data_IF_139749478350
#
_entry.id   IF_139749478350
#
_cell.length_a   1.000
_cell.length_b   1.000
_cell.length_c   1.000
_cell.angle_alpha   90.00
_cell.angle_beta   90.00
_cell.angle_gamma   90.00
#
_symmetry.space_group_name_H-M   'P 1'
#
loop_
_entity.id
_entity.type
_entity.pdbx_description
1 polymer ?
#
# COMPACT_ATOMS: atom_id res chain seq x y z
N UNK A 1 30.46 5.50 16.03
CA UNK A 1 29.28 5.87 16.66
C UNK A 1 28.13 5.49 15.45
N UNK A 2 28.00 4.81 15.50
CA UNK A 2 26.28 4.94 14.55
C UNK A 2 25.39 5.59 15.04
N UNK A 3 24.87 6.77 14.99
CA UNK A 3 23.70 7.61 15.13
C UNK A 3 22.15 6.46 14.44
N UNK A 4 21.51 5.89 15.39
CA UNK A 4 20.53 5.33 15.05
C UNK A 4 19.47 6.16 14.83
N UNK A 5 19.35 6.41 13.69
CA UNK A 5 18.03 7.71 13.28
C UNK A 5 16.72 7.16 13.20
N UNK A 6 16.02 7.58 14.67
CA UNK A 6 14.62 6.60 14.77
C UNK A 6 13.76 7.18 13.78
N UNK A 7 13.63 6.79 12.84
CA UNK A 7 12.64 6.97 11.75
C UNK A 7 11.66 6.31 12.60
N UNK A 8 10.45 7.66 12.83
CA UNK A 8 8.96 7.53 13.33
C UNK A 8 8.51 8.07 12.15
N UNK A 9 7.62 7.10 11.56
CA UNK A 9 6.60 7.40 10.74
C UNK A 9 5.49 7.52 11.63
N UNK A 10 5.09 8.45 11.60
CA UNK A 10 4.26 9.17 12.30
C UNK A 10 2.78 8.95 12.22
N UNK A 11 2.42 7.74 12.71
CA UNK A 11 1.07 7.28 13.43
C UNK A 11 0.23 6.86 12.53
N UNK A 12 0.57 5.74 11.72
CA UNK A 12 -0.39 4.79 11.66
C UNK A 12 -0.58 3.49 12.67
N UNK A 13 -0.52 3.64 13.93
CA UNK A 13 -0.89 2.64 15.13
C UNK A 13 -2.04 2.37 15.55
N UNK A 14 -3.25 2.20 14.91
CA UNK A 14 -4.62 1.96 15.35
C UNK A 14 -5.15 0.46 14.10
N UNK A 15 -5.33 -0.75 14.60
CA UNK A 15 -5.88 -1.85 13.85
C UNK A 15 -6.09 -1.61 12.17
N UNK A 16 -4.76 -2.54 11.54
CA UNK A 16 -5.18 -2.80 10.43
C UNK A 16 -4.15 -4.55 10.50
N UNK A 17 -5.02 -6.14 10.85
CA UNK A 17 -3.45 -6.50 10.52
C UNK A 17 -3.66 -6.95 9.07
N UNK A 18 -2.52 -5.98 8.26
CA UNK A 18 -2.34 -5.71 6.76
C UNK A 18 -0.91 -5.75 6.75
N UNK A 19 -0.46 -6.83 5.89
CA UNK A 19 1.04 -6.70 5.52
C UNK A 19 1.28 -5.07 5.07
N UNK A 20 1.78 -4.52 5.62
CA UNK A 20 2.59 -3.08 5.35
C UNK A 20 3.61 -3.69 4.92
N UNK A 21 3.97 -3.28 3.52
CA UNK A 21 5.20 -3.52 3.06
C UNK A 21 5.56 -1.42 2.94
N UNK A 22 7.52 -2.01 3.34
CA UNK A 22 8.22 -0.59 3.92
C UNK A 22 9.46 -1.24 2.68
N UNK A 23 9.90 0.00 2.33
CA UNK A 23 10.90 0.03 1.21
C UNK A 23 11.98 1.10 1.68
N UNK A 24 13.16 0.44 2.20
CA UNK A 24 14.21 1.97 2.60
C UNK A 24 15.40 1.74 1.63
N UNK A 25 15.49 2.89 1.09
CA UNK A 25 16.43 3.67 0.19
C UNK A 25 17.74 3.79 1.09
N UNK A 26 18.97 3.43 0.21
CA UNK A 26 20.33 4.39 0.96
C UNK A 26 20.58 5.47 0.08
N UNK A 27 20.32 6.60 0.65
CA UNK A 27 20.87 7.84 0.28
C UNK A 27 22.46 7.60 -0.30
N UNK A 28 23.04 6.83 0.30
CA UNK A 28 24.56 7.25 -0.66
C UNK A 28 24.76 5.87 -1.77
N UNK A 29 23.58 5.50 -2.62
CA UNK A 29 23.56 4.81 -3.60
C UNK A 29 23.14 5.78 -4.76
N UNK A 30 22.46 6.77 -4.44
CA UNK A 30 22.00 7.86 -5.57
C UNK A 30 23.67 8.77 -6.20
N UNK A 31 24.51 8.67 -5.03
CA UNK A 31 26.15 9.51 -5.19
C UNK A 31 24.88 11.00 -5.74
N UNK A 32 25.83 11.64 -7.23
CA UNK A 32 25.65 13.31 -7.16
C UNK A 32 23.91 13.20 -8.05
N UNK A 33 23.21 12.07 -8.42
CA UNK A 33 22.04 11.87 -9.18
C UNK A 33 20.86 12.08 -8.36
N UNK A 34 20.02 12.81 -9.48
CA UNK A 34 18.51 12.99 -8.22
C UNK A 34 17.92 11.64 -7.73
N UNK A 35 17.95 11.52 -6.50
CA UNK A 35 16.80 10.57 -5.62
C UNK A 35 15.58 10.31 -6.55
N UNK A 36 15.74 9.07 -7.53
CA UNK A 36 14.12 8.82 -8.05
C UNK A 36 14.40 6.91 -7.36
N UNK A 37 12.78 7.22 -7.31
CA UNK A 37 12.21 5.59 -6.55
C UNK A 37 10.76 5.70 -6.93
N UNK A 38 10.49 4.60 -6.57
CA UNK A 38 8.72 4.05 -7.01
C UNK A 38 8.38 3.75 -5.49
N UNK A 39 6.57 3.78 -6.15
CA UNK A 39 5.95 4.18 -4.93
C UNK A 39 4.20 2.78 -5.62
N UNK A 40 4.16 1.78 -4.47
CA UNK A 40 3.28 1.13 -4.83
C UNK A 40 1.39 2.35 -5.30
N UNK A 41 1.36 2.48 -6.35
CA UNK A 41 -0.43 3.12 -6.58
C UNK A 41 -1.25 2.36 -7.15
N UNK A 42 -0.64 1.17 -6.52
CA UNK A 42 -2.39 0.43 -6.61
C UNK A 42 -2.50 0.23 -5.04
N UNK A 43 -1.83 0.23 -3.99
CA UNK A 43 -2.17 0.29 -2.50
C UNK A 43 -3.30 0.98 -2.08
N UNK A 44 -4.01 1.22 -0.84
CA UNK A 44 -5.44 1.49 -0.57
C UNK A 44 -4.44 2.84 0.72
N UNK A 45 -3.21 2.43 0.60
CA UNK A 45 -2.03 4.01 2.04
C UNK A 45 -1.05 4.09 1.42
N UNK A 46 -0.59 4.94 1.09
CA UNK A 46 0.84 5.22 0.48
C UNK A 46 1.81 6.43 1.27
N UNK A 47 2.39 5.88 1.74
CA UNK A 47 3.37 7.05 2.02
C UNK A 47 4.98 6.81 2.20
N UNK A 48 5.50 8.52 1.76
CA UNK A 48 6.64 8.78 1.55
C UNK A 48 7.19 9.50 2.80
N UNK A 49 8.47 9.19 3.23
CA UNK A 49 9.16 10.10 4.40
C UNK A 49 10.89 9.99 4.05
N UNK A 50 11.07 11.03 3.98
CA UNK A 50 12.63 11.69 3.89
C UNK A 50 12.87 12.41 4.53
N UNK A 51 14.09 12.13 5.25
CA UNK A 51 14.91 13.50 5.86
C UNK A 51 15.90 14.08 5.26
N UNK A 52 16.17 15.34 5.13
CA UNK A 52 17.05 15.80 4.40
C UNK A 52 17.63 16.91 5.32
N UNK A 53 18.65 18.00 5.02
CA UNK A 53 19.60 18.88 5.81
C UNK A 53 19.97 19.94 4.00
N UNK A 54 19.03 21.03 4.44
CA UNK A 54 19.85 22.50 3.63
C UNK A 54 20.92 22.70 4.69
N UNK A 55 22.01 22.72 3.18
CA UNK A 55 23.92 23.41 4.40
C UNK A 55 24.29 24.66 3.59
N UNK A 56 22.71 25.28 2.81
CA UNK A 56 23.21 26.81 2.10
C UNK A 56 22.71 27.90 3.14
N UNK A 57 21.83 27.48 3.89
CA UNK A 57 20.58 28.69 4.17
C UNK A 57 21.27 29.77 5.01
N UNK A 58 21.66 30.66 4.15
CA UNK A 58 21.56 32.17 4.72
C UNK A 58 20.65 33.05 5.28
N UNK A 59 20.87 33.88 5.88
CA UNK A 59 19.81 35.17 5.95
C UNK A 59 19.89 35.65 5.03
N UNK A 60 18.92 36.66 4.32
CA UNK A 60 18.75 37.41 3.23
C UNK A 60 17.40 37.88 3.26
N UNK A 61 17.02 39.00 2.73
CA UNK A 61 15.83 39.09 1.78
C UNK A 61 14.64 38.02 1.16
N UNK A 62 13.98 38.00 1.68
CA UNK A 62 12.57 37.10 0.89
C UNK A 62 13.19 35.79 1.01
N UNK A 63 12.34 34.83 0.44
CA UNK A 63 12.43 33.29 0.40
C UNK A 63 14.13 32.77 -0.26
N UNK A 64 14.50 31.70 0.94
CA UNK A 64 15.81 31.54 0.29
C UNK A 64 15.13 30.75 -0.81
N UNK A 65 16.58 30.96 -2.13
CA UNK A 65 16.37 29.98 -3.45
C UNK A 65 16.65 28.49 -3.05
N UNK A 66 17.04 27.74 -2.08
CA UNK A 66 17.16 26.85 -1.58
C UNK A 66 16.13 26.26 -0.55
N UNK A 67 15.59 24.49 -1.27
CA UNK A 67 14.06 24.37 -1.46
C UNK A 67 14.56 22.68 -1.37
N UNK A 68 14.12 21.87 -0.64
CA UNK A 68 14.15 20.27 -1.00
C UNK A 68 12.53 19.84 -0.91
N UNK A 69 12.16 18.74 -1.59
CA UNK A 69 11.01 17.84 -1.36
C UNK A 69 10.68 16.68 -1.90
N UNK A 70 9.33 16.50 -1.49
CA UNK A 70 9.05 14.78 -2.02
C UNK A 70 8.15 15.31 -3.34
N UNK A 71 8.57 14.96 -4.44
CA UNK A 71 7.91 15.22 -5.89
C UNK A 71 7.03 13.62 -6.22
N UNK A 72 5.88 13.75 -6.73
CA UNK A 72 5.32 12.24 -7.10
C UNK A 72 4.78 12.59 -8.38
N UNK A 73 3.88 11.81 -8.98
CA UNK A 73 3.66 11.80 -10.44
C UNK A 73 4.83 12.68 -11.33
N UNK A 74 6.12 11.79 -11.09
CA UNK A 74 6.66 12.64 -11.28
C UNK A 74 7.41 11.70 -12.42
N UNK A 75 7.45 12.88 -14.21
CA UNK A 75 7.62 12.55 -15.17
C UNK A 75 8.77 13.23 -15.51
N UNK A 76 9.61 14.15 -14.99
CA UNK A 76 10.69 15.03 -14.67
C UNK A 76 10.50 16.53 -14.09
N UNK A 77 11.79 17.34 -14.00
CA UNK A 77 12.07 18.07 -12.84
C UNK A 77 10.43 19.09 -13.61
N UNK A 78 9.88 19.28 -14.37
CA UNK A 78 8.92 20.16 -15.12
C UNK A 78 7.81 19.67 -15.15
N UNK A 79 7.16 18.24 -14.82
CA UNK A 79 6.28 17.82 -14.74
C UNK A 79 6.05 16.89 -13.95
N UNK A 80 5.45 16.99 -12.16
CA UNK A 80 5.02 16.65 -11.34
C UNK A 80 4.67 17.60 -10.68
N UNK A 81 3.93 16.79 -9.21
CA UNK A 81 3.75 17.16 -8.03
C UNK A 81 4.37 17.10 -7.56
N UNK A 82 4.18 18.20 -6.61
CA UNK A 82 5.65 18.25 -4.97
C UNK A 82 5.09 18.80 -3.69
N UNK A 83 5.03 18.44 -2.89
CA UNK A 83 5.45 19.32 -1.64
C UNK A 83 6.83 19.30 -1.36
N UNK A 84 7.32 20.74 -0.99
CA UNK A 84 8.37 21.44 -0.78
C UNK A 84 8.18 21.95 0.56
N UNK A 85 9.78 22.38 1.33
CA UNK A 85 10.68 23.05 2.40
C UNK A 85 11.20 23.45 2.09
N UNK A 86 10.89 24.98 2.28
CA UNK A 86 12.01 26.24 2.67
C UNK A 86 12.35 27.29 3.69
N UNK A 87 13.25 27.49 3.77
CA UNK A 87 13.46 28.33 4.91
C UNK A 87 13.73 30.03 3.88
N UNK A 88 12.71 30.58 4.91
CA UNK A 88 12.62 32.48 4.67
C UNK A 88 12.69 33.00 5.69
N UNK A 89 12.96 34.16 5.78
CA UNK A 89 12.92 35.38 6.85
C UNK A 89 11.60 36.53 6.39
N UNK A 90 11.38 36.52 7.65
CA UNK A 90 9.90 37.33 7.56
C UNK A 90 9.70 38.36 7.47
N UNK A 91 11.08 39.33 7.89
CA UNK A 91 10.96 40.49 7.56
C UNK A 91 12.44 41.19 8.22
N UNK A 92 13.54 40.82 6.89
CA UNK A 92 14.96 40.66 6.85
C UNK A 92 15.77 41.99 7.29
N UNK A 93 16.22 42.07 8.44
CA UNK A 93 16.55 43.25 8.49
C UNK A 93 16.22 44.42 9.55
N UNK A 94 15.17 44.06 9.75
CA UNK A 94 14.02 44.66 10.41
C UNK A 94 13.85 43.98 12.29
N UNK A 95 13.61 44.84 13.39
CA UNK A 95 13.90 44.18 14.62
C UNK A 95 12.62 42.90 14.89
N UNK A 96 12.03 42.87 13.99
CA UNK A 96 10.70 41.91 14.18
C UNK A 96 10.98 40.40 13.08
N UNK A 97 12.52 40.66 12.54
CA UNK A 97 13.00 39.66 11.66
C UNK A 97 12.86 38.17 12.35
N UNK A 98 12.34 37.17 12.11
CA UNK A 98 12.23 35.71 12.11
C UNK A 98 12.43 34.83 11.13
N UNK A 99 13.00 33.60 11.45
CA UNK A 99 13.17 32.70 10.19
C UNK A 99 12.11 32.04 10.48
N UNK A 100 11.55 31.23 9.38
CA UNK A 100 10.07 30.56 9.12
C UNK A 100 10.73 29.68 7.76
N UNK A 101 9.77 28.52 8.37
CA UNK A 101 9.69 27.72 7.42
C UNK A 101 8.55 27.15 6.61
N UNK A 102 8.53 27.57 5.36
CA UNK A 102 7.33 27.33 4.73
C UNK A 102 7.28 25.92 3.88
N UNK A 103 6.21 25.02 4.17
CA UNK A 103 5.64 24.21 3.51
C UNK A 103 4.46 24.20 2.18
N UNK A 104 5.43 23.79 0.99
CA UNK A 104 4.41 24.62 0.01
C UNK A 104 4.14 23.47 -1.10
N UNK A 105 2.87 22.90 -0.98
CA UNK A 105 2.11 22.22 -2.54
C UNK A 105 2.01 22.74 -3.40
N UNK A 106 3.20 22.39 -4.91
CA UNK A 106 2.88 22.49 -6.04
C UNK A 106 2.20 21.42 -7.03
N UNK A 107 1.90 22.13 -8.06
CA UNK A 107 1.69 21.25 -9.36
C UNK A 107 2.43 21.90 -10.46
N UNK A 108 3.51 21.16 -10.99
CA UNK A 108 4.10 22.04 -12.49
C UNK A 108 3.77 21.20 -13.35
N UNK A 109 3.56 22.08 -14.72
CA UNK A 109 3.15 21.53 -16.11
C UNK A 109 3.86 22.46 -17.31
N UNK A 110 4.87 21.44 -18.39
CA UNK A 110 5.75 22.11 -18.83
C UNK A 110 6.52 23.15 -18.18
N UNK A 111 7.22 23.11 -16.73
CA UNK A 111 7.89 24.00 -15.87
C UNK A 111 6.80 25.29 -15.85
N UNK A 112 5.58 25.36 -15.97
CA UNK A 112 4.69 26.39 -15.32
C UNK A 112 4.56 25.84 -13.81
N UNK A 113 4.93 26.71 -12.61
CA UNK A 113 4.27 26.16 -11.18
C UNK A 113 3.28 27.15 -10.88
N UNK A 114 2.27 26.27 -10.27
CA UNK A 114 1.07 26.28 -9.69
C UNK A 114 1.11 26.18 -8.12
N UNK A 115 1.07 27.20 -7.48
CA UNK A 115 0.75 26.98 -5.69
C UNK A 115 -0.30 26.23 -5.72
N UNK A 116 -0.52 25.57 -4.87
CA UNK A 116 -1.58 24.43 -4.52
C UNK A 116 -2.17 25.21 -2.82
N UNK A 117 -0.86 24.82 -2.14
CA UNK A 117 -1.36 25.40 -0.46
C UNK A 117 0.48 25.87 -0.05
N UNK A 118 0.24 26.47 0.89
CA UNK A 118 1.52 27.21 1.61
C UNK A 118 1.04 27.21 3.05
N UNK A 119 1.28 26.52 3.77
CA UNK A 119 1.79 26.79 5.29
C UNK A 119 2.86 27.16 5.79
N UNK A 120 3.23 28.29 7.01
CA UNK A 120 4.47 28.77 7.61
C UNK A 120 4.74 28.45 8.44
N UNK A 121 5.79 27.71 9.06
CA UNK A 121 6.29 27.12 10.47
C UNK A 121 7.71 28.09 11.23
N UNK A 122 6.89 28.12 12.79
CA UNK A 122 7.90 28.86 13.13
C UNK A 122 8.75 28.00 14.24
N UNK A 123 8.25 27.05 14.19
CA UNK A 123 8.95 26.11 15.56
C UNK A 123 8.11 24.27 14.85
N UNK A 124 9.27 23.74 15.78
CA UNK A 124 9.22 22.08 15.74
C UNK A 124 9.98 21.96 14.32
N UNK A 125 10.29 22.60 13.82
CA UNK A 125 11.40 22.66 12.82
C UNK A 125 12.92 23.16 12.77
N UNK A 126 13.45 22.71 12.23
CA UNK A 126 15.16 23.44 12.27
C UNK A 126 14.88 24.45 11.37
N UNK A 127 15.39 25.58 11.28
CA UNK A 127 15.35 26.57 10.71
C UNK A 127 16.42 26.73 10.56
N UNK A 128 17.89 26.72 10.85
CA UNK A 128 19.22 27.23 10.68
C UNK A 128 20.24 26.11 10.01
N UNK A 129 20.52 24.69 10.76
CA UNK A 129 21.27 23.68 10.67
C UNK A 129 20.80 23.14 11.02
N UNK A 130 20.35 21.59 10.39
CA UNK A 130 19.96 20.21 10.96
C UNK A 130 19.03 20.06 10.13
N UNK A 131 18.97 18.88 10.01
CA UNK A 131 17.43 18.31 9.08
C UNK A 131 16.00 18.27 9.77
N UNK A 132 15.26 18.36 8.56
CA UNK A 132 13.82 17.79 8.64
C UNK A 132 13.53 16.58 7.98
N UNK A 133 12.80 16.08 8.49
CA UNK A 133 11.61 15.20 7.95
C UNK A 133 10.43 15.48 7.40
N UNK A 134 10.16 14.96 6.29
CA UNK A 134 9.08 15.83 5.30
C UNK A 134 8.43 14.36 5.16
N UNK A 135 7.27 13.99 5.56
CA UNK A 135 5.92 12.69 5.21
C UNK A 135 5.25 13.24 4.57
N UNK A 136 4.84 12.46 3.43
CA UNK A 136 3.38 12.49 2.84
C UNK A 136 2.89 11.17 2.82
N UNK A 137 1.73 11.29 2.74
CA UNK A 137 0.54 10.07 3.66
C UNK A 137 -0.55 9.96 2.15
N UNK A 138 -0.99 9.05 1.84
CA UNK A 138 -2.39 9.54 0.83
C UNK A 138 -3.13 8.19 1.39
N UNK A 139 -4.67 8.59 1.56
CA UNK A 139 -5.19 7.74 2.08
C UNK A 139 -6.59 8.19 2.23
N UNK A 140 -7.50 7.00 1.22
CA UNK A 140 -9.18 7.84 1.25
C UNK A 140 -9.20 9.35 0.96
N UNK A 141 -8.51 9.20 -0.44
CA UNK A 141 -8.93 10.67 -1.27
C UNK A 141 -8.04 12.18 -0.22
N UNK A 142 -7.28 11.81 0.61
CA UNK A 142 -6.77 12.97 1.18
C UNK A 142 -5.39 12.39 1.19
N UNK A 143 -4.33 13.27 1.11
CA UNK A 143 -3.29 13.80 1.27
C UNK A 143 -2.91 14.58 2.71
N UNK A 144 -2.06 13.78 3.63
CA UNK A 144 -1.22 14.84 4.84
C UNK A 144 -0.07 14.70 4.88
N UNK A 145 0.38 16.03 5.86
CA UNK A 145 1.90 16.77 5.15
C UNK A 145 2.24 16.34 6.81
N UNK A 146 3.60 15.90 7.06
CA UNK A 146 4.63 15.83 8.40
C UNK A 146 5.43 16.49 8.01
N UNK A 147 5.66 17.27 8.66
CA UNK A 147 7.55 17.80 9.36
C UNK A 147 8.00 17.62 10.85
N UNK A 148 9.00 17.93 10.83
CA UNK A 148 9.22 18.35 12.34
C UNK A 148 11.01 17.79 11.94
N UNK A 149 11.71 18.38 13.13
CA UNK A 149 12.99 18.19 13.11
C UNK A 149 13.44 17.10 13.91
N UNK A 150 12.80 16.70 14.88
CA UNK A 150 12.84 15.18 15.82
C UNK A 150 11.72 14.20 15.32
N UNK A 151 9.92 14.73 15.54
CA UNK A 151 9.38 14.11 15.24
C UNK A 151 8.15 14.63 14.37
N UNK A 152 8.39 14.18 13.61
CA UNK A 152 6.93 14.76 12.12
C UNK A 152 5.48 15.15 12.98
N UNK A 153 4.89 16.08 13.07
CA UNK A 153 3.54 16.53 12.78
C UNK A 153 2.92 16.88 12.12
N UNK A 154 1.75 16.45 11.86
CA UNK A 154 0.46 16.70 11.23
C UNK A 154 0.12 18.34 10.88
N UNK A 155 0.67 18.89 9.87
CA UNK A 155 0.51 20.19 9.11
C UNK A 155 -0.32 20.52 9.02
N UNK A 156 -0.83 19.26 7.55
CA UNK A 156 -1.87 19.96 6.08
C UNK A 156 -2.44 18.51 5.98
N UNK A 157 -3.70 18.32 6.19
CA UNK A 157 -4.84 17.83 5.35
C UNK A 157 -5.42 18.11 4.65
N UNK A 158 -5.67 17.56 3.16
CA UNK A 158 -6.06 18.44 2.05
C UNK A 158 -6.60 17.55 1.13
N UNK A 159 -7.63 17.54 0.80
CA UNK A 159 -8.32 17.05 -0.55
C UNK A 159 -7.52 16.54 -1.66
N UNK A 160 -6.80 15.78 -2.02
CA UNK A 160 -5.45 15.45 -3.21
C UNK A 160 -5.65 13.57 -3.14
N UNK A 161 -5.95 13.28 -4.53
CA UNK A 161 -5.64 12.18 -4.99
C UNK A 161 -4.85 11.38 -4.89
N UNK A 162 -4.59 9.80 -4.69
CA UNK A 162 -2.92 9.62 -4.32
C UNK A 162 -2.31 9.29 -5.96
N UNK A 163 -1.10 9.49 -5.27
CA UNK A 163 -0.09 9.29 -6.81
C UNK A 163 -0.55 7.88 -7.83
N UNK A 164 -1.01 8.56 -9.55
CA UNK A 164 -1.22 7.66 -10.35
C UNK A 164 0.17 6.65 -10.71
N UNK A 165 0.87 7.87 -11.20
CA UNK A 165 2.27 7.19 -11.70
C UNK A 165 3.34 6.71 -10.60
N UNK A 166 3.64 5.71 -10.45
CA UNK A 166 4.44 4.71 -9.92
C UNK A 166 6.30 5.81 -9.45
N UNK A 167 6.39 6.21 -10.36
CA UNK A 167 7.60 7.44 -10.16
C UNK A 167 7.53 8.60 -9.25
N UNK A 168 8.53 8.68 -8.33
CA UNK A 168 9.04 9.68 -7.37
C UNK A 168 10.09 10.25 -7.57
N UNK A 169 10.21 11.52 -7.38
CA UNK A 169 11.95 11.95 -6.77
C UNK A 169 11.71 13.10 -5.86
N UNK A 170 13.03 12.98 -4.99
CA UNK A 170 13.64 13.85 -3.82
C UNK A 170 14.14 15.20 -5.33
N UNK A 171 13.43 16.36 -4.95
CA UNK A 171 13.95 18.02 -5.47
C UNK A 171 14.48 18.67 -4.89
N UNK A 172 15.37 18.95 -5.32
CA UNK A 172 15.70 20.08 -4.06
C UNK A 172 16.39 21.18 -5.36
N UNK A 173 16.43 22.52 -4.59
CA UNK A 173 17.63 23.69 -5.38
C UNK A 173 18.70 23.72 -4.22
N UNK A 174 19.89 24.81 -4.60
CA UNK A 174 20.95 24.89 -3.47
C UNK A 174 21.77 23.49 -3.05
N UNK A 175 22.14 23.84 -2.03
CA UNK A 175 23.24 22.40 -0.89
C UNK A 175 22.02 21.82 0.00
N UNK A 176 22.01 20.18 -0.63
CA UNK A 176 21.41 19.37 -0.11
C UNK A 176 21.77 18.31 0.20
N UNK A 177 21.52 17.76 1.77
CA UNK A 177 22.09 16.18 1.76
C UNK A 177 20.37 15.16 2.19
N UNK A 178 20.48 14.84 1.42
CA UNK A 178 19.63 13.65 2.04
C UNK A 178 19.91 12.51 2.88
N UNK A 179 19.43 12.47 4.38
CA UNK A 179 19.56 11.91 5.12
C UNK A 179 19.08 9.79 5.38
N UNK A 180 17.70 10.51 5.14
CA UNK A 180 17.03 9.04 4.85
C UNK A 180 15.82 8.95 3.62
N UNK A 181 15.17 7.80 3.22
CA UNK A 181 13.91 7.99 2.34
C UNK A 181 13.52 6.14 2.19
N UNK A 182 12.49 6.70 2.92
CA UNK A 182 11.44 5.39 3.33
C UNK A 182 10.16 5.66 2.02
N UNK A 183 9.70 4.02 2.15
CA UNK A 183 8.36 4.40 1.05
C UNK A 183 7.63 3.42 1.57
N UNK A 184 6.34 3.54 2.24
CA UNK A 184 5.17 2.42 2.58
C UNK A 184 4.20 2.31 1.97
N UNK A 185 3.17 0.86 1.91
CA UNK A 185 2.65 1.38 1.07
C UNK A 185 1.58 0.07 2.12
N UNK A 186 -0.02 0.11 1.65
CA UNK A 186 -0.68 -1.21 2.52
C UNK A 186 -1.37 -1.75 0.94
N UNK A 187 -1.40 -3.12 0.61
CA UNK A 187 -1.65 -3.41 -0.29
C UNK A 187 -3.44 -3.41 -0.48
N UNK A 188 -3.65 -3.23 -1.98
CA UNK A 188 -5.21 -3.31 -1.86
C UNK A 188 -5.58 -5.12 -2.31
N UNK A 189 -5.97 -5.53 -0.77
CA UNK A 189 -5.87 -7.39 -0.98
C UNK A 189 -7.31 -7.69 -2.06
N UNK A 190 -8.66 -6.87 -2.15
CA UNK A 190 -10.01 -6.94 -2.31
C UNK A 190 -9.61 -6.67 -3.84
N UNK A 191 -8.69 -6.02 -4.12
CA UNK A 191 -8.12 -5.46 -5.80
C UNK A 191 -7.22 -6.94 -6.45
N UNK A 192 -5.94 -7.53 -5.70
CA UNK A 192 -5.26 -8.14 -5.77
C UNK A 192 -6.64 -9.69 -6.23
N UNK A 193 -7.44 -10.38 -4.80
CA UNK A 193 -8.75 -11.37 -5.47
C UNK A 193 -9.72 -10.79 -6.64
N UNK A 194 -9.48 -9.55 -7.03
CA UNK A 194 -10.30 -9.68 -8.07
C UNK A 194 -10.22 -10.22 -9.17
N UNK A 195 -11.13 -11.14 -9.41
CA UNK A 195 -11.65 -11.83 -10.72
C UNK A 195 -12.13 -11.59 -11.91
N UNK A 196 -11.43 -11.59 -13.14
CA UNK A 196 -12.10 -11.03 -14.30
C UNK A 196 -13.46 -11.70 -14.67
N UNK A 197 -14.01 -12.73 -13.83
CA UNK A 197 -15.09 -13.71 -14.06
C UNK A 197 -16.45 -13.13 -13.61
N UNK A 198 -17.18 -12.96 -14.20
CA UNK A 198 -19.03 -12.87 -14.09
C UNK A 198 -19.60 -13.91 -14.17
N UNK A 199 -20.84 -14.02 -13.36
CA UNK A 199 -21.79 -15.02 -13.29
C UNK A 199 -22.05 -15.58 -14.58
N UNK A 200 -22.29 -14.78 -15.63
CA UNK A 200 -23.18 -15.47 -16.84
C UNK A 200 -21.82 -16.04 -17.92
N UNK A 201 -20.80 -15.50 -17.72
CA UNK A 201 -19.67 -16.03 -17.97
C UNK A 201 -19.42 -17.79 -17.34
N UNK A 202 -19.41 -17.51 -16.39
CA UNK A 202 -19.55 -18.71 -15.60
C UNK A 202 -20.33 -19.82 -15.87
N UNK A 203 -22.13 -19.55 -15.75
CA UNK A 203 -22.62 -20.20 -15.91
C UNK A 203 -23.07 -21.01 -17.34
N UNK A 204 -22.44 -20.02 -18.61
CA UNK A 204 -22.07 -20.80 -20.08
C UNK A 204 -21.09 -21.42 -20.22
N UNK A 205 -19.87 -21.40 -19.30
CA UNK A 205 -19.04 -22.37 -19.27
C UNK A 205 -19.37 -23.54 -18.44
N UNK A 206 -19.91 -23.35 -17.52
CA UNK A 206 -20.22 -25.06 -17.12
C UNK A 206 -21.57 -25.50 -17.68
N UNK A 207 -22.18 -25.09 -18.26
CA UNK A 207 -23.17 -25.93 -19.11
C UNK A 207 -22.45 -26.40 -20.45
N UNK A 208 -21.34 -26.48 -20.50
CA UNK A 208 -20.40 -26.78 -21.69
C UNK A 208 -19.16 -27.39 -21.38
N UNK A 209 -19.16 -27.38 -20.22
CA UNK A 209 -17.57 -27.93 -19.39
C UNK A 209 -17.82 -29.45 -19.19
N UNK A 210 -16.43 -30.27 -19.62
CA UNK A 210 -16.66 -31.77 -19.37
C UNK A 210 -15.12 -31.99 -18.62
N UNK A 211 -14.98 -31.05 -17.68
CA UNK A 211 -14.22 -31.19 -16.41
C UNK A 211 -15.03 -31.29 -15.46
N UNK A 212 -14.48 -32.44 -14.28
CA UNK A 212 -15.42 -33.27 -13.42
C UNK A 212 -15.13 -31.81 -12.37
N UNK A 213 -14.29 -31.07 -11.97
CA UNK A 213 -14.15 -29.96 -10.84
C UNK A 213 -14.87 -28.82 -11.17
N UNK A 214 -14.84 -28.19 -12.51
CA UNK A 214 -15.47 -26.80 -13.10
C UNK A 214 -17.22 -27.01 -12.77
N UNK A 215 -17.72 -26.07 -11.86
CA UNK A 215 -19.04 -25.67 -11.41
C UNK A 215 -19.35 -25.20 -10.28
N UNK A 216 -20.19 -25.08 -10.07
CA UNK A 216 -20.86 -24.48 -8.67
C UNK A 216 -20.70 -24.93 -7.73
N UNK A 217 -19.69 -25.36 -6.25
CA UNK A 217 -20.07 -26.30 -5.15
C UNK A 217 -20.44 -25.25 -3.72
N UNK A 218 -21.48 -26.19 -3.19
CA UNK A 218 -21.90 -26.00 -1.63
C UNK A 218 -21.49 -26.18 -0.72
N UNK A 219 -21.02 -25.79 0.76
CA UNK A 219 -21.10 -25.89 1.69
C UNK A 219 -21.71 -27.06 2.20
N UNK A 220 -20.99 -28.03 2.60
CA UNK A 220 -21.50 -28.87 3.00
C UNK A 220 -21.64 -29.19 4.53
N UNK A 221 -20.43 -29.33 5.24
CA UNK A 221 -20.10 -29.52 6.67
C UNK A 221 -18.70 -29.18 6.62
N UNK A 222 -18.27 -29.28 7.88
CA UNK A 222 -16.95 -28.60 9.04
C UNK A 222 -16.81 -29.82 9.91
N UNK A 223 -15.71 -29.68 9.74
CA UNK A 223 -14.50 -30.26 11.34
C UNK A 223 -13.75 -29.24 11.89
N UNK A 224 -13.58 -28.20 12.67
CA UNK A 224 -12.72 -27.34 13.25
C UNK A 224 -12.58 -26.94 14.29
N UNK A 225 -11.26 -27.15 14.65
CA UNK A 225 -10.76 -26.19 16.08
C UNK A 225 -11.18 -25.25 16.16
N UNK A 226 -12.58 -24.57 16.75
CA UNK A 226 -12.29 -22.97 16.65
C UNK A 226 -11.56 -22.30 18.00
N UNK A 227 -10.54 -22.97 19.00
CA UNK A 227 -9.55 -22.08 19.34
C UNK A 227 -8.49 -22.17 18.57
N UNK A 228 -8.50 -22.36 16.98
CA UNK A 228 -7.27 -22.47 16.56
C UNK A 228 -7.94 -21.61 14.76
N UNK A 229 -9.11 -21.73 14.65
CA UNK A 229 -9.69 -21.28 13.04
C UNK A 229 -10.62 -21.47 13.45
N UNK A 230 -11.74 -20.34 13.14
CA UNK A 230 -12.74 -20.20 13.31
C UNK A 230 -13.79 -20.06 11.79
N UNK A 231 -14.86 -20.75 11.38
CA UNK A 231 -15.31 -20.90 10.16
C UNK A 231 -15.52 -19.41 10.35
N UNK A 232 -15.24 -18.83 8.69
CA UNK A 232 -15.67 -17.67 8.52
C UNK A 232 -17.00 -17.35 7.67
N UNK A 233 -17.52 -18.39 7.45
CA UNK A 233 -18.72 -18.48 6.53
C UNK A 233 -18.99 -19.86 5.69
N UNK A 234 -20.32 -19.95 5.61
CA UNK A 234 -21.00 -20.86 4.75
C UNK A 234 -20.71 -21.07 3.15
N UNK A 235 -19.41 -20.54 2.98
CA UNK A 235 -19.27 -20.37 1.24
C UNK A 235 -19.86 -21.49 0.34
N UNK A 236 -20.46 -20.70 -0.54
CA UNK A 236 -20.69 -21.02 -2.05
C UNK A 236 -19.79 -20.92 -2.81
N UNK A 237 -19.12 -21.85 -3.55
CA UNK A 237 -17.76 -21.45 -4.69
C UNK A 237 -18.76 -21.79 -6.03
N UNK A 238 -17.71 -20.90 -7.24
CA UNK A 238 -17.47 -21.68 -8.23
C UNK A 238 -15.68 -22.51 -8.46
N UNK A 239 -16.00 -23.47 -9.07
CA UNK A 239 -14.38 -24.14 -9.31
C UNK A 239 -14.32 -23.64 -10.86
N UNK A 240 -12.68 -22.78 -11.43
CA UNK A 240 -12.89 -22.80 -12.81
C UNK A 240 -11.66 -23.54 -13.21
N UNK A 241 -11.63 -23.95 -14.04
CA UNK A 241 -9.66 -24.65 -14.35
C UNK A 241 -9.43 -23.72 -15.66
N UNK A 242 -8.02 -23.19 -14.83
CA UNK A 242 -6.89 -22.88 -15.71
C UNK A 242 -5.53 -22.75 -15.97
N UNK A 243 -5.71 -23.34 -17.06
CA UNK A 243 -4.52 -24.10 -17.63
C UNK A 243 -4.42 -25.29 -16.64
N UNK A 244 -3.28 -25.64 -15.55
CA UNK A 244 -3.27 -26.80 -15.41
C UNK A 244 -3.60 -26.41 -13.49
N UNK A 245 -4.19 -25.68 -13.52
CA UNK A 245 -4.54 -25.07 -11.85
C UNK A 245 -6.33 -25.10 -11.92
N UNK A 246 -6.43 -25.08 -10.46
CA UNK A 246 -7.87 -24.66 -10.52
C UNK A 246 -8.25 -23.28 -9.87
N UNK A 247 -9.08 -22.55 -10.14
CA UNK A 247 -9.11 -20.91 -9.37
C UNK A 247 -10.96 -21.23 -8.72
N UNK A 248 -10.50 -20.86 -7.32
CA UNK A 248 -11.94 -21.00 -6.40
C UNK A 248 -12.63 -19.68 -6.30
N UNK A 249 -13.57 -19.67 -7.01
CA UNK A 249 -14.20 -18.24 -6.64
C UNK A 249 -15.26 -17.90 -5.95
N UNK A 250 -15.25 -16.69 -4.63
CA UNK A 250 -16.23 -16.75 -3.69
C UNK A 250 -17.64 -16.20 -5.00
N UNK A 251 -18.64 -16.76 -4.61
CA UNK A 251 -20.00 -16.90 -4.74
C UNK A 251 -20.73 -16.03 -4.00
N UNK A 252 -20.88 -16.62 -2.94
CA UNK A 252 -21.85 -15.82 -1.43
C UNK A 252 -21.14 -16.59 -0.46
N UNK A 253 -21.47 -16.33 0.70
CA UNK A 253 -22.04 -17.44 2.36
C UNK A 253 -21.17 -16.96 3.35
N UNK A 254 -20.24 -15.45 3.09
CA UNK A 254 -19.36 -15.07 3.99
C UNK A 254 -20.34 -14.51 4.95
N UNK A 255 -19.48 -15.20 6.26
CA UNK A 255 -20.25 -14.81 7.78
C UNK A 255 -19.48 -13.24 8.17
N UNK A 256 -18.28 -13.88 8.11
CA UNK A 256 -17.23 -12.82 8.70
C UNK A 256 -16.34 -11.80 7.92
N UNK A 257 -16.18 -10.48 7.81
CA UNK A 257 -15.95 -9.73 6.97
C UNK A 257 -16.73 -9.52 6.01
N UNK A 258 -18.14 -10.05 5.53
CA UNK A 258 -18.75 -10.19 4.35
C UNK A 258 -18.22 -8.92 3.81
N UNK A 259 -18.02 -7.78 3.79
CA UNK A 259 -18.73 -7.13 2.81
C UNK A 259 -16.79 -6.40 2.38
N UNK A 260 -16.30 -7.08 3.07
CA UNK A 260 -15.12 -7.70 1.86
C UNK A 260 -14.97 -8.51 1.03
N UNK A 261 -15.90 -9.27 0.84
CA UNK A 261 -15.83 -10.43 -0.47
C UNK A 261 -17.15 -9.62 -1.11
N UNK A 262 -16.84 -9.66 -2.57
CA UNK A 262 -17.63 -9.57 -3.39
C UNK A 262 -18.01 -11.18 -4.23
N UNK A 263 -19.23 -11.13 -4.81
CA UNK A 263 -18.84 -12.41 -5.56
C UNK A 263 -17.75 -12.67 -6.84
N UNK A 264 -17.61 -13.04 -7.05
CA UNK A 264 -16.70 -13.74 -8.22
C UNK A 264 -15.04 -13.70 -7.55
N UNK A 265 -14.73 -12.88 -6.49
CA UNK A 265 -13.63 -12.64 -6.41
C UNK A 265 -12.90 -13.91 -5.89
N UNK A 266 -11.54 -14.42 -5.84
CA UNK A 266 -10.97 -15.34 -5.69
C UNK A 266 -10.46 -15.59 -4.52
N UNK A 267 -11.31 -16.84 -3.99
CA UNK A 267 -11.15 -17.56 -2.75
C UNK A 267 -10.29 -18.15 -2.12
N UNK A 268 -9.37 -18.85 -3.20
CA UNK A 268 -8.35 -19.77 -3.33
C UNK A 268 -7.85 -20.54 -4.89
N UNK A 269 -6.66 -21.05 -4.70
CA UNK A 269 -6.61 -21.98 -5.62
C UNK A 269 -6.20 -23.00 -5.43
N UNK A 270 -6.40 -24.45 -6.66
CA UNK A 270 -5.75 -25.16 -5.87
C UNK A 270 -4.69 -25.93 -7.47
N UNK A 271 -3.48 -26.35 -7.19
CA UNK A 271 -2.30 -26.46 -7.59
C UNK A 271 -2.33 -28.04 -8.01
N UNK A 272 -2.49 -28.99 -8.75
CA UNK A 272 -2.42 -30.51 -9.01
C UNK A 272 -0.50 -30.98 -8.35
N UNK A 273 -0.78 -32.28 -7.67
CA UNK A 273 -0.13 -32.72 -7.43
C UNK A 273 0.24 -34.06 -8.23
N UNK A 274 1.60 -34.92 -8.12
CA UNK A 274 1.62 -35.85 -8.81
C UNK A 274 0.50 -37.14 -8.42
N UNK A 275 -0.13 -36.83 -7.22
CA UNK A 275 -1.20 -37.24 -6.73
C UNK A 275 -2.63 -37.51 -7.52
N UNK A 276 -3.19 -38.49 -7.78
CA UNK A 276 -4.59 -38.10 -8.58
C UNK A 276 -5.95 -37.47 -7.51
N UNK A 277 -6.28 -36.40 -7.72
CA UNK A 277 -7.44 -35.96 -6.99
C UNK A 277 -6.71 -35.31 -5.32
N UNK A 278 -5.58 -34.75 -5.55
CA UNK A 278 -4.92 -34.46 -4.62
C UNK A 278 -3.94 -32.90 -4.91
N UNK A 279 -4.28 -31.88 -4.50
CA UNK A 279 -4.15 -30.77 -4.61
C UNK A 279 -3.05 -29.41 -3.74
N UNK A 280 -2.26 -28.57 -4.13
CA UNK A 280 -1.72 -28.24 -2.96
C UNK A 280 -2.92 -26.69 -3.04
N UNK A 281 -3.28 -26.32 -1.86
CA UNK A 281 -4.05 -25.30 -1.66
C UNK A 281 -3.71 -24.22 -1.36
N UNK A 282 -3.87 -23.17 -1.70
CA UNK A 282 -4.32 -21.59 -1.42
C UNK A 282 -5.46 -20.97 -1.08
N UNK A 283 -6.05 -20.40 0.22
CA UNK A 283 -7.16 -20.14 0.96
C UNK A 283 -6.76 -18.84 0.86
N UNK A 284 -7.89 -17.68 0.83
CA UNK A 284 -7.99 -16.48 1.10
C UNK A 284 -8.59 -16.63 2.34
N UNK A 285 -8.36 -16.60 3.47
CA UNK A 285 -9.52 -16.38 4.84
C UNK A 285 -10.24 -15.11 5.40
N UNK A 286 -11.06 -14.56 6.22
CA UNK A 286 -12.37 -13.79 6.39
C UNK A 286 -11.11 -12.08 6.05
N UNK A 287 -10.18 -12.07 6.10
CA UNK A 287 -9.19 -10.98 6.52
C UNK A 287 -8.31 -11.05 4.66
N UNK A 288 -8.58 -11.67 4.22
CA UNK A 288 -8.00 -11.61 2.69
C UNK A 288 -6.11 -12.13 2.30
N UNK A 289 -6.07 -12.93 3.59
CA UNK A 289 -4.95 -13.41 3.93
C UNK A 289 -4.69 -14.81 3.50
N UNK A 290 -3.62 -15.04 2.76
CA UNK A 290 -3.29 -16.39 2.11
C UNK A 290 -2.78 -17.48 3.38
N UNK A 291 -4.13 -18.73 3.04
CA UNK A 291 -3.39 -19.92 4.31
C UNK A 291 -3.24 -20.63 3.28
N UNK A 292 -1.51 -20.99 3.15
CA UNK A 292 -0.87 -21.77 2.03
C UNK A 292 0.23 -22.44 2.62
N UNK A 293 0.53 -22.76 4.21
CA UNK A 293 0.88 -23.54 4.89
C UNK A 293 0.70 -24.53 5.51
N UNK A 294 1.31 -25.80 4.32
CA UNK A 294 0.85 -26.95 5.06
C UNK A 294 -1.33 -27.46 4.35
N UNK A 295 -1.36 -26.84 3.68
CA UNK A 295 -3.03 -26.78 3.40
C UNK A 295 -3.16 -27.18 2.10
N UNK A 296 -3.96 -28.44 2.00
CA UNK A 296 -4.39 -28.84 0.72
C UNK A 296 -5.72 -29.48 0.60
N UNK A 297 -6.01 -30.03 -0.79
CA UNK A 297 -7.21 -30.52 -0.67
C UNK A 297 -7.50 -31.82 -1.55
N UNK A 298 -8.58 -31.84 -1.43
CA UNK A 298 -8.32 -33.69 -2.27
C UNK A 298 -10.31 -33.63 -2.85
N UNK A 299 -10.20 -34.44 -4.13
CA UNK A 299 -11.58 -34.95 -4.01
C UNK A 299 -12.15 -36.29 -4.02
N UNK A 300 -12.98 -37.01 -3.63
CA UNK A 300 -13.25 -38.26 -3.52
C UNK A 300 -14.02 -38.62 -4.78
N UNK A 301 -14.72 -39.86 -4.54
CA UNK A 301 -15.25 -40.76 -5.58
C UNK A 301 -16.62 -40.45 -5.77
N UNK A 302 -17.02 -39.68 -4.22
CA UNK A 302 -18.50 -39.35 -4.24
C UNK A 302 -18.43 -37.71 -4.54
N UNK A 303 -17.45 -37.04 -5.20
CA UNK A 303 -17.32 -35.81 -5.75
C UNK A 303 -17.67 -34.91 -4.92
N UNK A 304 -17.03 -34.99 -3.22
CA UNK A 304 -17.04 -34.14 -2.13
C UNK A 304 -15.60 -33.97 -2.11
N UNK A 305 -15.36 -32.67 -2.18
CA UNK A 305 -14.35 -31.84 -2.25
C UNK A 305 -13.87 -31.30 -0.92
N UNK A 306 -12.93 -32.03 -0.15
CA UNK A 306 -12.39 -31.38 1.35
C UNK A 306 -11.27 -31.05 1.30
N UNK A 307 -11.34 -29.46 1.78
CA UNK A 307 -10.39 -28.54 1.98
C UNK A 307 -9.25 -28.78 3.62
N UNK A 308 -8.48 -29.31 3.42
CA UNK A 308 -8.19 -29.56 4.65
C UNK A 308 -6.39 -28.29 5.35
N UNK A 309 -6.77 -28.17 6.96
CA UNK A 309 -5.67 -26.90 7.28
C UNK A 309 -4.84 -27.61 7.95
N UNK A 310 -4.30 -28.79 8.39
CA UNK A 310 -3.46 -29.60 9.27
C UNK A 310 -3.25 -28.33 10.70
N UNK A 311 -2.26 -27.22 10.35
CA UNK A 311 -1.89 -26.54 11.11
C UNK A 311 -3.08 -26.09 12.17
N UNK A 312 -4.21 -25.96 11.46
CA UNK A 312 -5.68 -25.42 12.22
C UNK A 312 -6.25 -26.64 12.71
N UNK A 313 -6.23 -27.90 12.56
CA UNK A 313 -6.48 -28.94 12.65
C UNK A 313 -7.48 -28.38 12.11
N UNK A 314 -8.15 -28.64 11.25
CA UNK A 314 -9.68 -28.11 10.32
C UNK A 314 -9.69 -28.39 8.94
N UNK A 315 -11.03 -28.42 8.68
CA UNK A 315 -11.31 -28.71 7.31
C UNK A 315 -13.01 -28.36 7.06
N UNK A 316 -12.74 -28.17 5.70
CA UNK A 316 -14.64 -27.96 4.80
C UNK A 316 -14.45 -28.78 3.97
N UNK A 317 -15.80 -29.39 3.93
CA UNK A 317 -16.27 -29.84 2.71
C UNK A 317 -17.39 -29.27 2.04
N UNK A 318 -17.47 -29.98 0.88
CA UNK A 318 -17.97 -29.06 -0.46
C UNK A 318 -18.66 -30.31 -1.15
N UNK A 319 -20.14 -29.85 -1.83
CA UNK A 319 -20.43 -31.10 -2.62
C UNK A 319 -20.71 -30.06 -3.91
N UNK A 320 -20.63 -30.69 -4.65
CA UNK A 320 -20.94 -30.11 -6.72
C UNK A 320 -22.51 -29.71 -6.59
N UNK A 321 -23.00 -28.73 -7.29
CA UNK A 321 -24.42 -28.31 -7.39
C UNK A 321 -24.79 -28.84 -8.72
#
# INVERSE_FOLDING_TARGET
MKHLFSIILAIAVVFSCNSQKREYYDPLSWGDNTPEFNVDTSGVFIAVEASGELKGVKERRGSSKEWWGIAWNYVDDANCCMARIGVRNTDFGDLTDSRVLDLTVVERHNGEEAVKHVTTLERGVSLQKGANSLAVEWESGRMKLFIGAKEPELVMDVECPKPVEPQCAILYSGRFKLLSLVTESEENKPRLLTSTYSRTVLDERFASSVDPLEGYWSYLDRETDDSRARLGGRYDLAIVKEGDEYVLLYVDGAEVNSSMWKPMMIKGSMKPTPFKSHYDLTWYDSMMEPMDDDTFSMVDGDMILTLKFPVYRSQLRFYKR
#
